data_IF_350638618442
#
_entry.id   IF_350638618442
#
_cell.length_a   1.000
_cell.length_b   1.000
_cell.length_c   1.000
_cell.angle_alpha   90.00
_cell.angle_beta   90.00
_cell.angle_gamma   90.00
#
_symmetry.space_group_name_H-M   'P 1'
#
loop_
_entity.id
_entity.type
_entity.pdbx_description
1 polymer ?
#
# COMPACT_ATOMS: atom_id res chain seq x y z
N UNK A 1 -88.49 13.97 -30.08
CA UNK A 1 -87.96 13.00 -28.78
C UNK A 1 -86.36 12.70 -28.46
N UNK A 2 -85.57 13.67 -27.85
CA UNK A 2 -84.36 13.10 -28.16
C UNK A 2 -83.93 13.60 -26.74
N UNK A 3 -83.36 13.26 -25.74
CA UNK A 3 -82.30 13.34 -24.44
C UNK A 3 -81.36 13.67 -24.56
N UNK A 4 -81.00 14.77 -24.28
CA UNK A 4 -79.75 15.43 -24.37
C UNK A 4 -78.85 14.80 -22.67
N UNK A 5 -77.96 14.45 -22.93
CA UNK A 5 -76.60 13.85 -21.75
C UNK A 5 -75.39 14.59 -21.93
N UNK A 6 -75.76 15.35 -20.88
CA UNK A 6 -74.40 16.35 -20.54
C UNK A 6 -73.53 15.40 -19.87
N UNK A 7 -72.52 15.33 -20.38
CA UNK A 7 -71.04 15.09 -19.66
C UNK A 7 -70.61 15.37 -19.23
N UNK A 8 -70.31 15.74 -17.83
CA UNK A 8 -69.06 16.61 -17.27
C UNK A 8 -68.02 15.66 -16.94
N UNK A 9 -66.96 16.84 -17.62
CA UNK A 9 -65.69 16.27 -17.29
C UNK A 9 -64.73 16.56 -16.37
N UNK A 10 -64.73 15.55 -15.26
CA UNK A 10 -63.95 15.50 -14.19
C UNK A 10 -62.43 16.09 -14.46
N UNK A 11 -61.75 17.16 -14.25
CA UNK A 11 -59.67 17.07 -14.22
C UNK A 11 -59.65 16.80 -13.47
N UNK A 12 -58.66 15.90 -13.10
CA UNK A 12 -57.90 14.85 -12.58
C UNK A 12 -56.59 16.01 -12.40
N UNK A 13 -56.26 16.52 -11.69
CA UNK A 13 -54.92 17.33 -11.55
C UNK A 13 -53.99 16.09 -10.26
N UNK A 14 -53.15 15.08 -11.39
CA UNK A 14 -52.39 14.54 -11.03
C UNK A 14 -50.85 15.65 -10.11
N UNK A 15 -50.86 15.21 -9.17
CA UNK A 15 -49.63 15.80 -8.29
C UNK A 15 -48.66 15.28 -8.25
N UNK A 16 -47.96 14.86 -8.86
CA UNK A 16 -46.51 14.28 -8.78
C UNK A 16 -45.81 14.90 -7.70
N UNK A 17 -46.28 14.54 -6.64
CA UNK A 17 -45.12 13.97 -5.36
C UNK A 17 -43.65 13.33 -5.89
N UNK A 18 -42.99 14.64 -5.98
CA UNK A 18 -41.35 13.62 -6.36
C UNK A 18 -40.61 13.62 -5.14
N UNK A 19 -40.69 12.30 -4.86
CA UNK A 19 -39.75 11.26 -3.96
C UNK A 19 -37.98 11.99 -4.21
N UNK A 20 -38.18 12.90 -3.28
CA UNK A 20 -36.22 13.18 -3.54
C UNK A 20 -35.91 12.09 -2.67
N UNK A 21 -35.17 11.36 -2.95
CA UNK A 21 -34.43 10.11 -2.54
C UNK A 21 -33.15 11.16 -1.76
N UNK A 22 -33.31 11.02 -0.30
CA UNK A 22 -32.45 11.53 0.45
C UNK A 22 -31.51 10.12 0.84
N UNK A 23 -30.43 10.45 0.39
CA UNK A 23 -28.98 9.92 0.38
C UNK A 23 -28.73 9.49 2.15
N UNK A 24 -29.11 8.30 2.83
CA UNK A 24 -28.68 8.64 4.42
C UNK A 24 -27.13 9.37 4.73
N UNK A 25 -27.28 10.35 5.41
CA UNK A 25 -25.98 11.44 5.57
C UNK A 25 -24.60 10.13 6.15
N UNK A 26 -25.30 8.95 6.82
CA UNK A 26 -24.35 7.91 7.67
C UNK A 26 -23.55 7.55 6.62
N UNK A 27 -23.62 7.35 5.09
CA UNK A 27 -22.49 7.11 4.40
C UNK A 27 -21.35 7.75 4.31
N UNK A 28 -21.69 9.05 4.16
CA UNK A 28 -20.71 10.19 4.03
C UNK A 28 -19.59 10.03 5.43
N UNK A 29 -20.67 10.22 6.51
CA UNK A 29 -19.38 10.40 7.89
C UNK A 29 -19.23 9.10 8.17
N UNK A 30 -19.26 7.55 7.80
CA UNK A 30 -18.58 6.78 8.05
C UNK A 30 -17.37 6.60 6.66
N UNK A 31 -17.65 7.10 5.56
CA UNK A 31 -16.07 7.31 4.77
C UNK A 31 -15.48 8.50 4.68
N UNK A 32 -15.89 8.77 5.78
CA UNK A 32 -14.63 9.89 6.12
C UNK A 32 -14.00 9.68 7.13
N UNK A 33 -14.75 9.47 8.17
CA UNK A 33 -14.10 8.74 9.64
C UNK A 33 -12.85 7.51 8.73
N UNK A 34 -13.58 6.54 7.84
CA UNK A 34 -12.26 5.38 7.56
C UNK A 34 -11.26 5.87 6.78
N UNK A 35 -11.31 7.05 6.06
CA UNK A 35 -10.20 7.79 5.25
C UNK A 35 -9.54 8.43 6.40
N UNK A 36 -10.07 8.93 7.49
CA UNK A 36 -9.08 9.94 8.46
C UNK A 36 -8.36 8.90 9.08
N UNK A 37 -8.76 7.72 9.94
CA UNK A 37 -8.64 6.23 10.11
C UNK A 37 -7.10 5.84 9.44
N UNK A 38 -7.54 5.49 8.24
CA UNK A 38 -6.21 5.26 6.83
C UNK A 38 -5.02 6.23 6.79
N UNK A 39 -5.41 7.56 6.64
CA UNK A 39 -4.36 8.27 6.79
C UNK A 39 -3.87 8.78 7.94
N UNK A 40 -4.48 8.42 9.45
CA UNK A 40 -3.43 8.70 10.20
C UNK A 40 -2.77 7.32 10.30
N UNK A 41 -2.86 6.10 9.92
CA UNK A 41 -2.16 5.00 10.30
C UNK A 41 -1.19 5.16 9.18
N UNK A 42 -1.23 5.57 7.86
CA UNK A 42 -0.45 5.82 7.02
C UNK A 42 1.24 6.93 7.74
N UNK A 43 0.62 7.55 8.12
CA UNK A 43 1.55 8.79 8.49
C UNK A 43 2.27 8.20 9.86
N UNK A 44 1.75 7.08 10.67
CA UNK A 44 2.60 6.64 11.93
C UNK A 44 3.11 5.77 11.16
N UNK A 45 2.88 4.76 9.67
CA UNK A 45 3.91 4.11 9.00
C UNK A 45 5.39 4.63 9.05
N UNK A 46 4.70 6.00 8.11
CA UNK A 46 5.72 6.73 7.42
C UNK A 46 7.01 7.35 8.78
N UNK A 47 6.64 7.92 10.01
CA UNK A 47 7.48 8.23 11.29
C UNK A 47 7.76 7.05 11.40
N UNK A 48 7.59 5.71 11.80
CA UNK A 48 8.31 4.87 12.04
C UNK A 48 9.22 4.33 11.10
N UNK A 49 9.00 4.41 9.86
CA UNK A 49 10.08 4.16 8.46
C UNK A 49 11.29 4.95 8.86
N UNK A 50 10.74 6.57 8.86
CA UNK A 50 12.02 7.23 9.39
C UNK A 50 12.85 6.39 10.15
N UNK A 51 11.97 6.47 10.98
CA UNK A 51 13.12 6.16 12.81
C UNK A 51 13.68 5.00 12.10
N UNK A 52 13.21 3.35 11.28
CA UNK A 52 14.21 2.70 11.07
C UNK A 52 15.09 3.09 9.63
N UNK A 53 14.69 3.92 9.06
CA UNK A 53 15.38 4.08 7.77
C UNK A 53 16.71 5.40 8.33
N UNK A 54 16.25 6.39 8.78
CA UNK A 54 17.07 7.42 9.08
C UNK A 54 17.04 8.51 8.21
N UNK A 55 15.77 7.89 7.26
CA UNK A 55 15.75 9.22 5.95
C UNK A 55 13.96 9.64 5.58
N UNK A 56 14.06 10.49 5.08
CA UNK A 56 12.79 11.37 5.20
C UNK A 56 11.90 10.10 4.10
N UNK A 57 10.40 9.24 4.35
CA UNK A 57 10.30 8.43 3.86
C UNK A 57 9.21 9.25 2.57
N UNK A 58 9.07 10.51 2.83
CA UNK A 58 7.89 11.84 1.68
C UNK A 58 8.54 12.13 0.85
N UNK A 59 9.72 12.46 0.58
CA UNK A 59 11.09 12.36 -0.01
C UNK A 59 11.96 11.23 -0.85
N UNK A 60 11.10 10.19 -0.21
CA UNK A 60 11.99 8.53 -0.61
C UNK A 60 11.01 8.16 -1.75
N UNK A 61 10.92 7.51 -2.89
CA UNK A 61 10.39 6.56 -3.87
C UNK A 61 10.74 4.96 -3.28
N UNK A 62 9.48 4.12 -2.89
CA UNK A 62 9.57 2.80 -2.68
C UNK A 62 8.89 2.46 -4.06
N UNK A 63 9.91 1.07 -4.40
CA UNK A 63 9.19 -0.04 -5.36
C UNK A 63 9.26 -1.31 -4.62
N UNK A 64 8.31 -2.23 -4.94
CA UNK A 64 7.99 -3.43 -4.19
C UNK A 64 7.83 -3.85 -5.97
N UNK A 65 8.81 -5.41 -6.60
CA UNK A 65 8.40 -5.65 -7.95
C UNK A 65 8.40 -7.60 -7.38
N UNK A 66 7.35 -8.10 -7.71
CA UNK A 66 7.54 -9.15 -7.83
C UNK A 66 7.67 -9.50 -9.26
N UNK A 67 9.36 -10.44 -8.96
CA UNK A 67 9.81 -11.37 -10.46
C UNK A 67 9.55 -13.06 -10.25
N UNK A 68 9.66 -13.55 -11.25
CA UNK A 68 9.33 -15.21 -11.46
C UNK A 68 10.35 -16.06 -10.81
N UNK A 69 11.54 -15.96 -10.07
CA UNK A 69 11.97 -16.41 -9.01
C UNK A 69 12.28 -15.51 -7.51
N UNK A 70 11.19 -14.27 -7.31
CA UNK A 70 11.11 -13.75 -5.84
C UNK A 70 10.92 -12.61 -6.03
N UNK A 71 12.01 -11.39 -6.40
CA UNK A 71 11.73 -9.91 -6.06
C UNK A 71 12.89 -8.96 -5.40
N UNK A 72 12.43 -7.85 -6.02
CA UNK A 72 12.85 -6.49 -6.03
C UNK A 72 12.32 -5.52 -5.04
N UNK A 73 13.13 -4.87 -3.95
CA UNK A 73 12.76 -3.40 -2.98
C UNK A 73 14.14 -2.56 -3.80
N UNK A 74 13.38 -1.35 -4.64
CA UNK A 74 14.33 -0.30 -4.68
C UNK A 74 13.86 0.89 -3.79
N UNK A 75 14.71 1.14 -3.38
CA UNK A 75 14.37 3.05 -2.04
C UNK A 75 15.42 3.93 -2.97
N UNK A 76 14.70 4.97 -3.27
CA UNK A 76 15.87 5.93 -4.01
C UNK A 76 15.24 7.17 -3.65
N UNK A 77 16.15 8.44 -3.74
CA UNK A 77 16.09 9.71 -3.34
C UNK A 77 16.17 10.33 -4.44
N UNK A 78 16.24 11.91 -4.73
CA UNK A 78 16.79 12.94 -5.54
C UNK A 78 17.89 12.35 -5.94
N UNK A 79 18.79 12.10 -7.18
CA UNK A 79 20.03 11.95 -6.87
C UNK A 79 21.14 12.65 -6.72
N UNK A 80 20.72 14.16 -6.20
CA UNK A 80 21.47 15.40 -5.92
C UNK A 80 22.01 15.00 -4.42
N UNK A 81 21.15 14.36 -3.34
CA UNK A 81 21.13 13.63 -1.95
C UNK A 81 21.83 12.94 -2.18
N UNK A 82 23.65 12.89 -2.29
CA UNK A 82 24.23 11.49 -2.09
C UNK A 82 24.72 10.93 -0.48
N UNK A 83 23.94 12.26 0.44
CA UNK A 83 24.46 11.20 1.51
C UNK A 83 22.85 10.79 2.14
N UNK A 84 22.19 11.02 2.01
CA UNK A 84 21.00 10.24 1.97
C UNK A 84 20.94 8.91 0.85
N UNK A 85 21.36 8.93 -0.29
CA UNK A 85 21.51 7.63 -1.34
C UNK A 85 22.37 6.93 -0.56
N UNK A 86 23.88 7.19 0.07
CA UNK A 86 24.38 6.79 0.94
C UNK A 86 24.11 5.98 2.13
N UNK A 87 23.05 6.51 2.92
CA UNK A 87 22.13 5.95 3.92
C UNK A 87 21.53 5.35 3.55
N UNK A 88 20.89 5.27 2.43
CA UNK A 88 19.46 3.53 1.85
C UNK A 88 20.36 2.62 1.31
N UNK A 89 21.92 2.97 0.70
CA UNK A 89 22.62 1.84 0.48
C UNK A 89 23.52 0.97 1.95
N UNK A 90 23.68 1.70 2.81
CA UNK A 90 24.25 0.88 3.85
C UNK A 90 23.17 0.58 4.94
N UNK A 91 21.68 0.68 4.92
CA UNK A 91 20.40 0.25 5.35
C UNK A 91 19.96 -0.76 4.06
N UNK A 92 19.72 -1.21 3.11
CA UNK A 92 19.37 -2.22 2.43
C UNK A 92 20.72 -3.16 2.13
N UNK A 93 21.90 -3.24 2.92
CA UNK A 93 23.05 -4.24 3.43
C UNK A 93 22.89 -4.48 4.48
N UNK A 94 21.95 -3.91 5.65
CA UNK A 94 21.82 -4.36 7.45
C UNK A 94 20.45 -5.31 6.74
N UNK A 95 19.75 -4.82 6.30
CA UNK A 95 17.86 -5.36 5.80
C UNK A 95 18.65 -6.49 5.22
N UNK A 96 19.38 -6.63 4.03
CA UNK A 96 19.67 -8.27 3.56
C UNK A 96 20.68 -8.84 4.51
N UNK A 97 21.13 -8.88 5.65
CA UNK A 97 21.83 -9.10 6.78
C UNK A 97 20.81 -9.86 7.80
N UNK A 98 19.90 -9.23 8.11
CA UNK A 98 19.01 -9.28 8.84
C UNK A 98 18.37 -10.69 8.33
N UNK A 99 17.63 -10.44 7.14
CA UNK A 99 17.11 -11.30 6.55
C UNK A 99 17.39 -12.45 5.98
N UNK A 100 18.81 -12.58 5.98
CA UNK A 100 19.49 -13.90 5.78
C UNK A 100 19.59 -14.56 7.35
N UNK A 101 19.42 -13.66 8.06
CA UNK A 101 19.30 -14.57 9.42
C UNK A 101 17.97 -15.20 9.85
N UNK A 102 16.94 -14.93 8.69
CA UNK A 102 15.59 -14.46 9.37
C UNK A 102 14.81 -14.15 10.29
N UNK A 103 15.61 -12.90 10.66
CA UNK A 103 15.10 -11.57 11.14
C UNK A 103 13.82 -10.10 10.32
N UNK A 104 13.40 -10.77 10.54
CA UNK A 104 11.54 -9.76 10.23
C UNK A 104 11.62 -8.51 11.18
N UNK A 105 12.43 -8.39 12.59
CA UNK A 105 12.27 -7.41 13.21
C UNK A 105 11.43 -5.64 12.74
N UNK A 106 12.06 -5.79 11.95
CA UNK A 106 12.39 -4.49 11.17
C UNK A 106 11.33 -3.86 10.20
N UNK A 107 10.54 -5.11 9.50
CA UNK A 107 9.43 -4.68 8.85
C UNK A 107 8.00 -4.83 9.54
N UNK A 108 8.51 -5.79 10.89
CA UNK A 108 7.25 -6.09 11.92
C UNK A 108 7.05 -4.58 12.42
N UNK A 109 8.25 -4.10 12.93
CA UNK A 109 7.97 -2.37 13.81
C UNK A 109 8.01 -1.04 12.76
N UNK A 110 7.76 -1.43 11.45
CA UNK A 110 7.79 -0.57 10.52
C UNK A 110 6.36 -0.45 10.37
N UNK A 111 5.59 -2.04 10.24
CA UNK A 111 4.04 -2.11 9.95
C UNK A 111 3.06 -1.96 11.05
N UNK A 112 3.94 -2.14 12.58
CA UNK A 112 3.04 -2.58 13.56
C UNK A 112 2.26 -3.88 13.65
N UNK A 113 2.99 -4.53 13.50
CA UNK A 113 2.12 -6.32 12.87
C UNK A 113 3.13 -7.10 12.35
N UNK A 114 2.79 -8.28 13.09
CA UNK A 114 3.90 -9.50 11.22
C UNK A 114 2.62 -9.21 9.74
N UNK A 115 4.52 -9.30 9.60
CA UNK A 115 4.38 -9.04 8.09
C UNK A 115 4.03 -10.54 7.42
N UNK A 116 2.88 -10.52 6.63
CA UNK A 116 2.36 -11.44 5.22
C UNK A 116 3.88 -12.01 4.99
N UNK A 117 3.86 -13.65 4.66
CA UNK A 117 5.23 -14.36 4.04
C UNK A 117 6.59 -14.28 4.76
N UNK A 118 6.04 -13.45 6.30
CA UNK A 118 7.73 -13.70 6.80
C UNK A 118 8.18 -14.91 7.39
N UNK A 119 7.24 -15.31 8.07
CA UNK A 119 7.17 -16.57 8.68
C UNK A 119 7.95 -17.59 7.67
N UNK A 120 7.06 -17.50 6.84
CA UNK A 120 7.47 -18.73 5.72
C UNK A 120 8.66 -18.20 5.39
N UNK A 121 9.48 -16.97 5.00
CA UNK A 121 10.69 -16.63 4.48
C UNK A 121 11.52 -16.98 5.63
N UNK A 122 11.81 -16.57 6.90
CA UNK A 122 12.18 -17.13 7.91
C UNK A 122 12.17 -18.75 7.95
N UNK A 123 11.06 -19.44 8.31
CA UNK A 123 11.22 -21.35 8.01
C UNK A 123 12.40 -21.75 6.74
N UNK A 124 12.33 -20.86 5.81
CA UNK A 124 13.20 -21.37 4.18
C UNK A 124 13.98 -20.70 4.07
N UNK A 125 15.01 -19.22 5.00
CA UNK A 125 15.92 -18.34 4.83
C UNK A 125 17.01 -19.13 3.97
N UNK A 126 17.20 -20.40 4.36
CA UNK A 126 18.64 -21.13 4.27
C UNK A 126 18.46 -21.76 2.18
N UNK A 127 17.19 -21.24 1.46
CA UNK A 127 16.57 -21.51 0.58
C UNK A 127 16.80 -19.79 -0.31
N UNK A 128 16.53 -18.84 0.55
CA UNK A 128 16.61 -17.82 -0.21
C UNK A 128 17.97 -16.81 -0.10
N UNK A 129 18.36 -16.14 -1.32
CA UNK A 129 19.79 -15.04 -1.68
C UNK A 129 19.02 -13.85 -1.40
N UNK A 130 19.51 -12.81 -0.44
CA UNK A 130 19.41 -11.68 -0.30
C UNK A 130 20.52 -10.68 -0.80
N UNK A 131 20.53 -10.30 -1.79
CA UNK A 131 21.84 -9.39 -2.52
C UNK A 131 21.47 -7.81 -2.58
N UNK A 132 22.11 -6.90 -1.96
CA UNK A 132 21.93 -6.00 -1.89
C UNK A 132 22.90 -4.98 -3.24
N UNK A 133 22.30 -4.17 -3.49
CA UNK A 133 23.14 -3.51 -5.00
C UNK A 133 23.04 -1.91 -4.62
N UNK A 134 23.45 -1.20 -5.04
CA UNK A 134 23.36 0.23 -5.57
C UNK A 134 22.23 0.80 -6.57
N UNK A 135 21.75 1.87 -6.59
CA UNK A 135 20.92 2.42 -7.44
C UNK A 135 21.56 3.90 -7.45
N UNK A 136 20.78 4.83 -8.73
CA UNK A 136 20.82 6.07 -8.72
C UNK A 136 20.17 7.10 -7.70
N UNK A 137 20.84 8.11 -6.86
CA UNK A 137 19.94 8.07 -5.40
C UNK A 137 19.66 7.41 -4.86
N UNK A 138 20.31 6.07 -4.80
CA UNK A 138 19.86 4.97 -3.19
C UNK A 138 20.11 3.96 -3.55
N UNK A 139 19.22 2.51 -3.30
CA UNK A 139 19.79 1.27 -3.32
C UNK A 139 18.94 0.14 -3.48
N UNK A 140 18.64 -0.80 -3.98
CA UNK A 140 18.11 -2.22 -3.77
C UNK A 140 18.36 -3.35 -3.44
N UNK A 141 17.36 -4.07 -3.00
CA UNK A 141 17.39 -5.05 -2.23
C UNK A 141 16.86 -6.40 -3.06
N UNK A 142 17.67 -7.15 -3.81
CA UNK A 142 17.09 -8.54 -4.97
C UNK A 142 17.04 -9.80 -4.02
N UNK A 143 15.31 -10.16 -4.10
CA UNK A 143 15.41 -11.47 -3.03
C UNK A 143 15.16 -12.55 -4.30
N UNK A 144 16.18 -13.91 -4.18
CA UNK A 144 15.41 -14.68 -5.23
C UNK A 144 15.73 -16.09 -4.44
N UNK A 145 14.98 -17.23 -5.00
CA UNK A 145 15.00 -18.80 -5.12
C UNK A 145 14.44 -19.53 -5.61
N UNK A 146 14.93 -20.99 -5.78
CA UNK A 146 14.46 -21.98 -6.34
C UNK A 146 13.78 -22.56 -5.68
N UNK A 147 12.72 -22.52 -4.65
CA UNK A 147 12.25 -23.09 -3.91
C UNK A 147 11.01 -22.22 -3.88
N UNK A 148 9.87 -23.27 -4.36
CA UNK A 148 8.34 -22.23 -4.87
C UNK A 148 7.65 -21.83 -3.95
N UNK A 149 7.90 -22.47 -2.64
CA UNK A 149 6.82 -21.86 -1.09
C UNK A 149 7.90 -20.73 -1.05
N UNK A 150 9.12 -20.72 -1.15
CA UNK A 150 9.83 -19.24 -0.99
C UNK A 150 10.04 -18.11 -1.90
N UNK A 151 9.54 -18.43 -2.68
CA UNK A 151 9.19 -17.47 -4.07
C UNK A 151 7.36 -17.13 -3.72
N UNK A 152 6.56 -17.50 -3.74
CA UNK A 152 5.25 -17.46 -3.21
C UNK A 152 5.20 -16.35 -1.49
N UNK A 153 6.22 -16.90 -1.00
CA UNK A 153 6.11 -16.13 0.68
C UNK A 153 6.91 -14.28 0.28
N UNK A 154 8.01 -14.82 -0.60
CA UNK A 154 8.20 -13.10 -1.08
C UNK A 154 7.25 -12.47 -2.36
N UNK A 155 6.62 -13.01 -2.57
CA UNK A 155 5.53 -12.62 -3.53
C UNK A 155 4.39 -11.84 -2.33
N UNK A 156 4.10 -12.19 -1.53
CA UNK A 156 3.16 -12.18 -0.07
C UNK A 156 3.76 -10.58 0.30
N UNK A 157 4.50 -11.14 0.92
CA UNK A 157 5.00 -10.13 1.15
C UNK A 157 5.91 -8.64 0.59
N UNK A 158 6.12 -8.63 -0.42
CA UNK A 158 6.30 -7.71 -1.47
C UNK A 158 4.68 -7.35 -1.80
N UNK A 159 3.56 -7.79 -1.91
CA UNK A 159 2.45 -7.46 -2.45
C UNK A 159 1.93 -6.65 -1.26
N UNK A 160 2.13 -7.24 0.08
CA UNK A 160 1.73 -6.18 1.29
C UNK A 160 2.43 -5.11 1.43
N UNK A 161 4.01 -4.78 1.33
CA UNK A 161 4.53 -3.80 1.01
C UNK A 161 4.22 -2.40 0.08
N UNK A 162 3.99 -3.37 -0.72
CA UNK A 162 2.84 -2.24 -2.18
C UNK A 162 2.19 -1.48 -1.82
N UNK A 163 1.70 -2.37 -0.89
CA UNK A 163 -0.32 -2.06 -0.27
C UNK A 163 0.31 -0.73 0.44
N UNK A 164 0.77 -1.65 1.68
CA UNK A 164 1.08 -0.76 3.11
C UNK A 164 1.88 0.42 3.00
N UNK A 165 2.89 0.18 1.92
CA UNK A 165 3.60 2.14 1.61
C UNK A 165 2.97 2.91 0.53
N UNK A 166 1.78 2.31 0.61
CA UNK A 166 0.84 3.43 -1.08
C UNK A 166 1.89 3.20 -2.56
N UNK A 167 2.66 2.26 -2.43
CA UNK A 167 3.68 2.50 -3.70
C UNK A 167 3.65 1.48 -5.29
N UNK A 168 3.18 3.19 -5.86
CA UNK A 168 2.53 2.79 -7.26
C UNK A 168 1.59 3.81 -7.53
N UNK A 169 0.76 4.60 -6.62
CA UNK A 169 0.46 5.51 -6.59
C UNK A 169 0.90 6.88 -6.40
N UNK A 170 1.61 6.97 -7.95
CA UNK A 170 2.57 8.21 -8.42
C UNK A 170 1.54 9.40 -8.65
N UNK A 171 0.20 9.64 -8.33
CA UNK A 171 -0.35 11.16 -8.04
C UNK A 171 -0.13 11.87 -6.85
N UNK A 172 1.13 12.35 -7.18
CA UNK A 172 1.55 13.52 -6.15
C UNK A 172 1.37 14.80 -6.57
N UNK A 173 0.56 15.63 -6.83
CA UNK A 173 0.22 17.04 -7.31
C UNK A 173 1.52 17.54 -7.67
#
# INVERSE_FOLDING_TARGET
MTKQRTSVVFCLIMASLGCGERRPASDAESSTLSRTSADSSFAQLQARGRTAMGVDQYTSRHQFESLPDGGRITLTRDSADTAGGAQIRAHMAEIAASFRQGNFDLPGFVHDREVPGTAVMRARRAHISYLPYSAPGGGQLRISSRDPVAVAAVHEFLAFQRRDHRAGDHTHP
#
